data_IF_489382401116
#
_entry.id   IF_489382401116
#
_cell.length_a   1.000
_cell.length_b   1.000
_cell.length_c   1.000
_cell.angle_alpha   90.00
_cell.angle_beta   90.00
_cell.angle_gamma   90.00
#
_symmetry.space_group_name_H-M   'P 1'
#
loop_
_entity.id
_entity.type
_entity.pdbx_description
1 polymer ?
#
# COMPACT_ATOMS: atom_id res chain seq x y z
N UNK A 1 -20.99 5.85 6.73
CA UNK A 1 -19.67 6.10 6.09
C UNK A 1 -19.28 4.88 4.65
N UNK A 2 -19.39 5.12 3.72
CA UNK A 2 -18.60 4.43 2.44
C UNK A 2 -16.68 4.41 3.12
N UNK A 3 -16.16 2.53 3.47
CA UNK A 3 -15.30 2.34 3.67
C UNK A 3 -14.04 2.70 2.71
N UNK A 4 -13.02 3.20 2.76
CA UNK A 4 -12.25 3.61 1.91
C UNK A 4 -11.97 2.62 0.61
N UNK A 5 -12.32 0.93 1.31
CA UNK A 5 -11.92 -0.05 0.69
C UNK A 5 -13.27 -0.30 -1.21
N UNK A 6 -14.09 0.18 -0.34
CA UNK A 6 -15.34 0.86 -1.35
C UNK A 6 -15.34 1.84 -2.32
N UNK A 7 -14.50 2.72 -1.65
CA UNK A 7 -14.36 4.11 -2.83
C UNK A 7 -13.63 3.54 -3.49
N UNK A 8 -12.54 2.63 -3.21
CA UNK A 8 -11.30 2.37 -4.35
C UNK A 8 -11.69 0.56 -4.98
N UNK A 9 -13.16 0.79 -4.70
CA UNK A 9 -13.38 -0.66 -5.43
C UNK A 9 -12.47 -2.26 -5.17
N UNK A 10 -11.91 -2.11 -3.87
CA UNK A 10 -11.26 -3.03 -3.59
C UNK A 10 -11.66 -4.10 -2.20
N UNK A 11 -10.82 -5.18 -2.38
CA UNK A 11 -11.37 -6.20 -1.55
C UNK A 11 -11.50 -5.82 -0.17
N UNK A 12 -12.85 -5.98 0.82
CA UNK A 12 -12.48 -5.81 2.80
C UNK A 12 -11.55 -5.79 2.88
N UNK A 13 -10.73 -6.83 2.78
CA UNK A 13 -9.65 -7.68 3.16
C UNK A 13 -8.46 -6.93 3.21
N UNK A 14 -8.74 -6.15 2.11
CA UNK A 14 -7.52 -4.61 1.67
C UNK A 14 -7.23 -3.49 3.11
N UNK A 15 -6.73 -3.87 3.71
CA UNK A 15 -6.42 -2.62 4.77
C UNK A 15 -6.02 -1.57 4.17
N UNK A 16 -6.87 -0.27 4.02
CA UNK A 16 -6.43 0.86 4.06
C UNK A 16 -6.36 2.12 4.84
N UNK A 17 -6.10 2.70 4.84
CA UNK A 17 -5.58 3.79 6.12
C UNK A 17 -5.90 5.30 5.25
N UNK A 18 -6.19 6.50 5.58
CA UNK A 18 -6.25 7.43 4.88
C UNK A 18 -5.01 8.33 5.82
N UNK A 19 -3.66 8.73 5.15
CA UNK A 19 -2.55 9.18 5.97
C UNK A 19 -2.87 11.09 6.01
N UNK A 20 -3.30 11.64 4.51
CA UNK A 20 -3.94 12.79 4.64
C UNK A 20 -4.87 13.01 3.53
N UNK A 21 -5.31 14.41 3.29
CA UNK A 21 -5.93 13.89 2.06
C UNK A 21 -5.92 13.87 0.33
N UNK A 22 -4.76 13.31 0.38
CA UNK A 22 -4.31 12.98 -0.99
C UNK A 22 -2.89 11.67 -0.72
N UNK A 23 -2.72 10.98 0.65
CA UNK A 23 -2.39 10.01 0.80
C UNK A 23 -2.95 8.62 1.29
N UNK A 24 -2.81 7.94 0.41
CA UNK A 24 -3.52 6.53 0.73
C UNK A 24 -2.70 5.40 1.47
N UNK A 25 -2.09 5.28 3.02
CA UNK A 25 -1.72 3.83 2.86
C UNK A 25 -2.23 2.72 3.14
N UNK A 26 -1.53 1.21 2.46
CA UNK A 26 -1.65 0.21 2.30
C UNK A 26 -0.95 -0.56 3.51
N UNK A 27 -1.99 -1.77 4.34
CA UNK A 27 -1.15 -1.64 5.74
C UNK A 27 -1.29 -3.36 5.54
N UNK A 28 0.41 -3.51 6.18
CA UNK A 28 0.62 -4.52 5.68
C UNK A 28 1.63 -5.33 7.07
N UNK A 29 0.64 -5.93 8.02
CA UNK A 29 1.06 -5.91 9.37
C UNK A 29 1.18 -8.09 9.04
N UNK A 30 2.61 -7.73 9.23
CA UNK A 30 3.22 -9.35 9.31
C UNK A 30 4.63 -9.47 9.48
N UNK A 31 4.65 -10.85 10.67
CA UNK A 31 6.04 -10.96 11.22
C UNK A 31 7.04 -11.28 10.18
N UNK A 32 6.45 -11.85 9.01
CA UNK A 32 7.23 -12.80 7.80
C UNK A 32 7.65 -11.70 7.08
N UNK A 33 8.63 -12.12 5.92
CA UNK A 33 9.21 -11.07 4.91
C UNK A 33 8.61 -10.46 4.29
N UNK A 34 8.66 -9.32 3.75
CA UNK A 34 7.41 -8.74 2.19
C UNK A 34 8.30 -9.40 1.44
N UNK A 35 8.03 -9.66 0.16
CA UNK A 35 8.48 -10.49 -0.74
C UNK A 35 7.94 -9.85 -2.04
N UNK A 36 8.65 -10.04 -3.43
CA UNK A 36 8.36 -9.26 -4.37
C UNK A 36 6.65 -9.87 -4.70
N UNK A 37 6.57 -10.87 -4.59
CA UNK A 37 5.13 -11.43 -4.99
C UNK A 37 4.05 -10.39 -4.61
N UNK A 38 3.83 -10.14 -2.89
CA UNK A 38 3.51 -9.03 -2.45
C UNK A 38 3.68 -7.78 -2.70
N UNK A 39 4.74 -7.09 -3.06
CA UNK A 39 5.23 -6.33 -4.08
C UNK A 39 4.17 -5.44 -4.88
N UNK A 40 4.43 -6.81 -6.04
CA UNK A 40 3.46 -6.40 -6.90
C UNK A 40 2.15 -6.46 -6.76
N UNK A 41 1.55 -7.21 -5.68
CA UNK A 41 0.01 -7.13 -5.28
C UNK A 41 -0.20 -5.43 -4.62
N UNK A 42 0.60 -4.90 -4.24
CA UNK A 42 0.92 -3.43 -3.66
C UNK A 42 0.50 -2.38 -4.58
N UNK A 43 1.41 -2.59 -5.40
CA UNK A 43 1.60 -1.94 -6.98
C UNK A 43 -0.23 -2.24 -7.54
N UNK A 44 -0.36 -3.29 -7.87
CA UNK A 44 -1.71 -3.16 -8.34
C UNK A 44 -3.69 -2.81 -7.82
N UNK A 45 -2.94 -2.80 -6.17
CA UNK A 45 -3.93 -1.74 -5.39
C UNK A 45 -3.86 -0.66 -5.75
N UNK A 46 -2.40 -0.30 -5.50
CA UNK A 46 -1.87 0.98 -5.70
C UNK A 46 -2.56 1.85 -6.73
N UNK A 47 -2.51 1.25 -8.07
CA UNK A 47 -2.70 1.64 -9.60
C UNK A 47 -4.77 1.89 -9.64
N UNK A 48 -5.10 1.17 -8.68
CA UNK A 48 -6.69 1.05 -8.40
C UNK A 48 -6.96 2.50 -7.76
N UNK A 49 -6.53 2.19 -7.06
CA UNK A 49 -6.38 3.78 -6.08
C UNK A 49 -6.15 4.76 -7.04
N UNK A 50 -5.40 4.98 -7.40
CA UNK A 50 -4.77 6.17 -8.39
C UNK A 50 -5.66 5.92 -9.67
N UNK A 51 -6.22 4.99 -10.08
CA UNK A 51 -7.40 5.08 -11.60
C UNK A 51 -8.61 6.00 -10.43
N UNK A 52 -8.81 6.02 -9.67
CA UNK A 52 -9.96 6.80 -9.08
C UNK A 52 -9.68 8.07 -8.94
N UNK A 53 -8.56 8.43 -8.36
CA UNK A 53 -7.76 10.04 -8.87
C UNK A 53 -6.23 9.67 -8.86
N UNK A 54 -5.78 10.12 -9.96
CA UNK A 54 -4.12 9.99 -10.00
C UNK A 54 -3.52 10.80 -8.77
N UNK A 55 -3.73 11.98 -8.34
CA UNK A 55 -3.65 12.89 -6.54
C UNK A 55 -2.98 12.10 -6.12
N UNK A 56 -3.81 11.04 -5.93
CA UNK A 56 -3.24 10.57 -4.58
C UNK A 56 -2.30 9.53 -4.63
N UNK A 57 -1.43 9.86 -3.62
CA UNK A 57 -0.15 9.02 -3.35
C UNK A 57 -0.13 7.49 -2.38
N UNK A 58 0.34 6.89 -2.99
CA UNK A 58 0.30 5.57 -1.96
C UNK A 58 1.19 5.69 -1.36
N UNK A 59 1.75 4.70 0.09
CA UNK A 59 2.09 4.12 0.79
C UNK A 59 2.10 3.05 1.21
N UNK A 60 3.15 2.30 1.08
CA UNK A 60 2.85 1.10 2.23
C UNK A 60 3.05 1.10 3.42
N UNK A 61 2.35 0.49 4.49
CA UNK A 61 2.34 0.65 5.63
C UNK A 61 3.00 -0.49 6.02
N UNK A 62 4.18 -1.10 7.15
CA UNK A 62 4.49 -2.46 7.20
C UNK A 62 5.17 -2.04 8.77
N UNK A 63 4.88 -3.59 9.98
CA UNK A 63 5.12 -3.26 10.58
C UNK A 63 6.51 -4.60 10.66
N UNK A 64 7.09 -5.14 9.85
CA UNK A 64 7.86 -6.59 9.16
C UNK A 64 8.99 -6.25 8.32
N UNK A 65 10.06 -6.87 7.82
CA UNK A 65 10.76 -6.80 7.42
C UNK A 65 10.27 -6.79 5.85
N UNK A 66 11.46 -6.38 5.16
CA UNK A 66 11.20 -6.09 3.49
C UNK A 66 12.59 -6.90 2.64
N UNK A 67 12.43 -7.48 1.95
CA UNK A 67 13.56 -7.96 0.78
C UNK A 67 14.04 -6.63 0.28
N UNK A 68 15.40 -6.74 -0.24
CA UNK A 68 15.70 -5.13 -0.95
C UNK A 68 15.02 -5.52 -2.24
N UNK A 69 15.02 -6.12 -2.71
CA UNK A 69 14.44 -6.51 -4.13
C UNK A 69 12.77 -5.62 -4.24
N UNK A 70 12.08 -6.43 -3.13
CA UNK A 70 10.45 -5.45 -2.91
C UNK A 70 10.94 -4.01 -2.74
N UNK A 71 12.03 -3.93 -1.84
CA UNK A 71 11.81 -1.95 -1.48
C UNK A 71 11.64 -1.39 -3.17
N UNK A 72 13.23 -1.89 -3.70
CA UNK A 72 13.53 -1.22 -4.59
C UNK A 72 12.18 -0.97 -5.73
N UNK A 73 11.71 -2.46 -6.19
CA UNK A 73 10.35 -2.41 -6.85
C UNK A 73 9.68 -1.30 -6.19
N UNK A 74 8.91 -1.06 -5.14
CA UNK A 74 8.23 -0.32 -4.88
C UNK A 74 8.91 0.94 -5.30
N UNK A 75 9.67 1.58 -4.97
CA UNK A 75 10.38 2.93 -5.02
C UNK A 75 9.98 3.02 -6.63
N UNK A 76 10.41 2.09 -7.59
CA UNK A 76 9.98 2.08 -9.20
C UNK A 76 8.55 2.44 -9.41
N UNK A 77 7.95 1.89 -8.37
CA UNK A 77 6.47 2.41 -8.63
C UNK A 77 6.44 3.32 -7.61
N UNK A 78 6.77 4.33 -7.42
CA UNK A 78 6.60 5.56 -7.16
C UNK A 78 5.62 5.08 -5.72
N UNK A 79 5.74 4.09 -5.17
CA UNK A 79 5.38 3.61 -3.71
C UNK A 79 6.24 3.72 -2.24
N UNK A 80 6.37 4.66 -1.36
CA UNK A 80 7.16 5.11 -0.34
C UNK A 80 6.66 4.01 0.83
N UNK A 81 7.96 3.64 1.75
CA UNK A 81 7.46 2.91 2.70
C UNK A 81 7.51 3.43 4.32
N UNK A 82 6.70 3.41 4.89
CA UNK A 82 6.49 3.78 6.10
C UNK A 82 6.70 2.26 7.18
N UNK A 83 7.71 2.40 7.78
CA UNK A 83 7.89 1.17 8.74
C UNK A 83 7.40 2.01 10.34
N UNK A 84 6.22 1.12 10.30
CA UNK A 84 5.31 1.09 12.15
C UNK A 84 6.03 0.64 12.93
N UNK A 85 7.68 1.00 13.38
CA UNK A 85 7.84 0.69 14.57
C UNK A 85 6.94 0.69 15.64
N UNK A 86 6.73 -0.40 16.55
CA UNK A 86 5.71 -0.49 17.29
C UNK A 86 6.76 0.05 18.85
#
# INVERSE_FOLDING_TARGET
MLSLTEKFGLPKRTQLVQLDNNTIGIVKKRKSRIIIKDGKQIVDIAKQIQKVDKNFNVMLIISGPICSKTIKYLGENGIGILEENE
#
